data_IF_197481182238
#
_entry.id   IF_197481182238
#
_cell.length_a   1.000
_cell.length_b   1.000
_cell.length_c   1.000
_cell.angle_alpha   90.00
_cell.angle_beta   90.00
_cell.angle_gamma   90.00
#
_symmetry.space_group_name_H-M   'P 1'
#
loop_
_entity.id
_entity.type
_entity.pdbx_description
1 polymer ?
#
# COMPACT_ATOMS: atom_id res chain seq x y z
N UNK A 1 -24.06 25.91 12.86
CA UNK A 1 -23.65 24.10 12.70
C UNK A 1 -23.13 23.87 12.00
N UNK A 2 -21.74 23.45 12.63
CA UNK A 2 -20.70 23.34 11.46
C UNK A 2 -20.75 22.87 10.12
N UNK A 3 -20.59 23.55 8.97
CA UNK A 3 -20.49 22.76 7.37
C UNK A 3 -19.82 22.11 7.56
N UNK A 4 -20.63 20.66 7.31
CA UNK A 4 -19.52 19.15 7.02
C UNK A 4 -19.63 18.94 5.50
N UNK A 5 -18.33 18.17 5.03
CA UNK A 5 -17.82 17.88 3.81
C UNK A 5 -18.87 16.94 3.81
N UNK A 6 -19.85 16.97 2.48
CA UNK A 6 -20.78 15.94 1.97
C UNK A 6 -20.33 14.86 1.42
N UNK A 7 -18.94 14.82 1.02
CA UNK A 7 -18.57 13.81 0.58
C UNK A 7 -17.61 12.83 1.33
N UNK A 8 -17.49 12.73 2.77
CA UNK A 8 -16.82 12.57 3.53
C UNK A 8 -16.60 11.01 4.10
N UNK A 9 -17.99 10.52 3.54
CA UNK A 9 -18.56 9.02 3.65
C UNK A 9 -17.60 8.05 2.90
N UNK A 10 -17.87 9.05 1.17
CA UNK A 10 -17.38 8.14 -0.36
C UNK A 10 -15.99 8.44 0.24
N UNK A 11 -15.04 9.47 0.75
CA UNK A 11 -13.78 9.38 1.07
C UNK A 11 -13.25 8.50 1.76
N UNK A 12 -13.79 8.14 2.88
CA UNK A 12 -13.58 6.79 3.82
C UNK A 12 -13.61 5.61 3.59
N UNK A 13 -15.00 5.53 2.35
CA UNK A 13 -14.87 4.06 1.32
C UNK A 13 -14.26 4.01 0.83
N UNK A 14 -13.15 4.85 -0.32
CA UNK A 14 -11.97 4.93 -0.88
C UNK A 14 -10.74 4.66 0.11
N UNK A 15 -10.75 5.58 1.01
CA UNK A 15 -9.65 5.33 2.18
C UNK A 15 -9.48 3.75 2.28
N UNK A 16 -10.44 3.14 2.98
CA UNK A 16 -10.71 1.91 3.44
C UNK A 16 -10.16 0.88 1.99
N UNK A 17 -10.64 1.17 1.09
CA UNK A 17 -10.82 0.27 -0.26
C UNK A 17 -8.62 0.08 -0.52
N UNK A 18 -8.41 1.16 -0.59
CA UNK A 18 -7.06 2.05 -0.63
C UNK A 18 -5.96 0.95 0.25
N UNK A 19 -6.57 0.68 1.48
CA UNK A 19 -6.14 0.19 2.78
C UNK A 19 -6.06 -1.71 2.73
N UNK A 20 -7.32 -1.75 2.06
CA UNK A 20 -7.51 -3.10 2.16
C UNK A 20 -6.54 -4.08 0.69
N UNK A 21 -6.40 -2.63 -0.09
CA UNK A 21 -5.49 -3.29 -1.36
C UNK A 21 -3.91 -2.91 -0.94
N UNK A 22 -3.41 -2.20 -0.10
CA UNK A 22 -2.25 -2.41 0.62
C UNK A 22 -2.07 -3.71 1.36
N UNK A 23 -3.10 -4.22 2.29
CA UNK A 23 -2.47 -5.69 2.63
C UNK A 23 -2.60 -6.44 2.15
N UNK A 24 -3.33 -6.64 0.52
CA UNK A 24 -3.81 -7.93 -0.41
C UNK A 24 -2.21 -7.76 -1.08
N UNK A 25 -1.38 -6.75 -1.24
CA UNK A 25 -0.52 -6.61 -1.72
C UNK A 25 0.86 -6.50 -0.97
N UNK A 26 0.78 -6.55 -0.06
CA UNK A 26 1.66 -6.83 1.10
C UNK A 26 1.61 -8.42 1.77
N UNK A 27 0.98 -9.23 1.32
CA UNK A 27 0.32 -10.71 1.20
C UNK A 27 1.23 -11.65 0.30
N UNK A 28 1.32 -10.52 -0.73
CA UNK A 28 1.58 -11.01 -2.14
C UNK A 28 3.14 -11.04 -1.81
N UNK A 29 3.68 -9.76 -1.58
CA UNK A 29 5.06 -9.53 -1.59
C UNK A 29 5.49 -10.65 -0.53
N UNK A 30 5.14 -10.73 0.48
CA UNK A 30 4.85 -12.19 1.59
C UNK A 30 5.17 -13.23 1.10
N UNK A 31 4.32 -13.98 0.58
CA UNK A 31 4.02 -14.78 -0.54
C UNK A 31 5.65 -15.10 -1.33
N UNK A 32 6.11 -14.11 -2.00
CA UNK A 32 7.45 -13.94 -3.10
C UNK A 32 8.00 -14.27 -2.07
N UNK A 33 8.55 -13.64 -0.93
CA UNK A 33 9.55 -14.23 0.22
C UNK A 33 9.94 -15.43 0.62
N UNK A 34 8.67 -16.40 0.95
CA UNK A 34 8.32 -17.41 1.24
C UNK A 34 9.03 -18.11 -0.07
N UNK A 35 8.80 -18.22 -0.78
CA UNK A 35 8.69 -18.92 -2.32
C UNK A 35 10.21 -18.82 -2.45
N UNK A 36 11.15 -17.73 -2.51
CA UNK A 36 12.77 -17.34 -2.54
C UNK A 36 13.27 -18.13 -1.65
N UNK A 37 12.93 -18.17 -0.24
CA UNK A 37 13.46 -18.94 0.78
C UNK A 37 13.23 -20.45 0.83
N UNK A 38 12.53 -20.67 0.11
CA UNK A 38 11.93 -22.12 -0.22
C UNK A 38 13.06 -22.81 -1.69
N UNK A 39 13.22 -22.03 -2.63
CA UNK A 39 13.99 -21.92 -3.69
C UNK A 39 15.46 -22.16 -3.65
N UNK A 40 15.74 -21.30 -2.35
CA UNK A 40 16.89 -20.48 -1.89
C UNK A 40 17.30 -22.36 -1.29
N UNK A 41 16.30 -22.99 -0.44
CA UNK A 41 17.01 -24.36 0.33
C UNK A 41 16.84 -25.78 -1.06
N UNK A 42 16.19 -25.71 -1.40
CA UNK A 42 15.98 -26.42 -2.48
C UNK A 42 17.21 -26.30 -3.38
N UNK A 43 17.89 -25.05 -3.87
CA UNK A 43 19.14 -24.82 -4.56
C UNK A 43 20.41 -25.47 -3.25
N UNK A 44 20.37 -24.97 -2.18
CA UNK A 44 21.27 -25.54 -1.47
C UNK A 44 21.36 -27.41 -1.32
N UNK A 45 20.46 -27.91 -0.56
CA UNK A 45 20.07 -29.24 -1.33
C UNK A 45 20.56 -29.60 -2.60
N UNK A 46 20.32 -29.30 -3.48
CA UNK A 46 20.93 -29.56 -4.83
C UNK A 46 22.31 -29.84 -4.87
N UNK A 47 23.06 -28.40 -3.96
CA UNK A 47 24.55 -28.32 -4.40
C UNK A 47 24.72 -29.28 -3.37
N UNK A 48 24.88 -30.05 -2.13
CA UNK A 48 25.06 -30.60 -1.17
C UNK A 48 24.77 -31.75 -1.68
N UNK A 49 23.76 -32.44 -2.46
CA UNK A 49 23.88 -33.49 -3.41
C UNK A 49 24.88 -33.85 -4.47
N UNK A 50 25.60 -32.67 -5.22
CA UNK A 50 26.80 -32.55 -5.86
C UNK A 50 27.71 -33.17 -5.22
N UNK A 51 28.10 -32.18 -4.08
CA UNK A 51 29.31 -32.45 -3.22
C UNK A 51 29.54 -33.64 -2.47
N UNK A 52 28.14 -34.64 -2.03
CA UNK A 52 27.85 -35.68 -1.72
C UNK A 52 28.38 -36.88 -3.31
N UNK A 53 27.45 -36.36 -4.58
CA UNK A 53 28.20 -37.22 -5.35
C UNK A 53 29.52 -37.41 -5.96
N UNK A 54 30.32 -36.09 -6.08
CA UNK A 54 32.27 -35.90 -6.37
C UNK A 54 32.70 -36.89 -4.97
N UNK A 55 31.86 -36.63 -3.91
CA UNK A 55 33.18 -37.22 -2.56
C UNK A 55 33.17 -38.90 -3.34
N UNK A 56 31.60 -39.60 -3.22
CA UNK A 56 31.78 -40.61 -3.48
C UNK A 56 32.38 -41.27 -5.06
N UNK A 57 32.74 -40.07 -5.83
CA UNK A 57 33.07 -40.82 -7.39
C UNK A 57 34.73 -40.88 -6.88
N UNK A 58 35.32 -40.62 -5.58
CA UNK A 58 36.70 -41.34 -5.88
C UNK A 58 36.75 -42.38 -4.84
N UNK A 59 36.07 -42.89 -5.11
CA UNK A 59 36.11 -44.54 -3.93
C UNK A 59 35.34 -45.42 -4.66
N UNK A 60 35.19 -46.63 -4.66
CA UNK A 60 34.50 -48.23 -5.40
C UNK A 60 33.13 -47.53 -5.40
N UNK A 61 32.29 -47.45 -6.66
CA UNK A 61 30.99 -46.58 -7.14
C UNK A 61 30.01 -47.98 -6.69
N UNK A 62 29.37 -47.92 -5.37
CA UNK A 62 27.68 -48.68 -5.65
C UNK A 62 26.71 -48.13 -6.64
N UNK A 63 26.41 -49.00 -7.88
CA UNK A 63 25.27 -48.29 -8.79
C UNK A 63 24.31 -48.27 -8.16
N UNK A 64 23.72 -48.89 -7.45
CA UNK A 64 22.36 -48.77 -6.61
C UNK A 64 22.44 -47.19 -5.79
N UNK A 65 23.32 -46.65 -5.16
CA UNK A 65 23.74 -45.67 -4.33
C UNK A 65 23.79 -44.29 -5.47
N UNK A 66 24.04 -44.33 -6.69
CA UNK A 66 24.55 -43.52 -7.62
C UNK A 66 22.64 -43.43 -8.35
N UNK A 67 22.12 -44.79 -8.69
CA UNK A 67 20.72 -44.23 -9.33
C UNK A 67 20.11 -43.62 -8.16
N UNK A 68 19.98 -43.82 -6.75
CA UNK A 68 19.12 -43.52 -5.55
C UNK A 68 19.33 -41.73 -5.89
N UNK A 69 20.88 -41.56 -6.02
CA UNK A 69 21.29 -40.01 -6.59
C UNK A 69 20.91 -39.32 -7.01
N UNK A 70 20.69 -39.63 -8.52
CA UNK A 70 20.21 -39.38 -9.58
C UNK A 70 18.66 -39.37 -9.96
N UNK A 71 17.89 -40.30 -8.99
CA UNK A 71 16.16 -39.92 -8.80
C UNK A 71 15.94 -38.89 -7.80
N UNK A 72 17.00 -38.28 -6.53
CA UNK A 72 17.07 -37.63 -5.81
C UNK A 72 17.19 -35.93 -6.44
N UNK A 73 17.87 -36.22 -7.03
CA UNK A 73 18.33 -34.92 -8.21
C UNK A 73 17.57 -34.57 -8.84
N UNK A 74 16.85 -35.59 -9.87
CA UNK A 74 15.26 -35.69 -10.26
C UNK A 74 14.40 -34.84 -9.90
N UNK A 75 14.11 -35.52 -8.86
CA UNK A 75 13.05 -34.53 -7.85
C UNK A 75 13.47 -33.46 -7.57
N UNK A 76 14.49 -32.89 -7.06
CA UNK A 76 14.69 -31.19 -6.28
C UNK A 76 14.77 -30.07 -7.50
N UNK A 77 15.25 -31.05 -8.53
CA UNK A 77 15.35 -30.22 -9.86
C UNK A 77 13.23 -29.78 -10.43
N UNK A 78 12.94 -30.99 -10.41
CA UNK A 78 11.48 -31.00 -10.79
C UNK A 78 10.17 -29.53 -9.23
N UNK A 79 10.64 -30.25 -7.87
CA UNK A 79 10.11 -29.28 -7.21
C UNK A 79 10.84 -27.83 -7.39
N UNK A 80 12.20 -27.46 -7.33
CA UNK A 80 12.32 -26.13 -7.99
C UNK A 80 12.10 -25.35 -8.90
N UNK A 81 11.42 -26.13 -10.16
CA UNK A 81 10.85 -25.84 -11.35
C UNK A 81 9.22 -25.26 -11.08
N UNK A 82 8.35 -26.37 -10.01
CA UNK A 82 7.67 -25.70 -9.70
C UNK A 82 7.28 -24.44 -8.63
N UNK A 83 8.37 -24.57 -7.89
CA UNK A 83 8.22 -23.22 -7.18
C UNK A 83 8.76 -22.35 -7.98
N UNK A 84 9.93 -22.06 -8.87
CA UNK A 84 9.76 -20.93 -10.14
C UNK A 84 7.95 -20.67 -10.62
N UNK A 85 7.47 -21.62 -10.72
CA UNK A 85 6.23 -21.60 -11.93
C UNK A 85 5.18 -20.48 -11.04
N UNK A 86 5.17 -21.41 -9.53
CA UNK A 86 4.36 -20.41 -8.56
C UNK A 86 5.06 -19.25 -8.32
N UNK A 87 6.00 -19.23 -8.34
CA UNK A 87 6.57 -17.42 -8.10
C UNK A 87 6.64 -16.51 -9.01
N UNK A 88 6.24 -17.26 -10.71
CA UNK A 88 5.72 -16.60 -11.82
C UNK A 88 4.44 -16.03 -11.53
N UNK A 89 3.10 -16.94 -10.94
CA UNK A 89 1.69 -16.96 -11.16
C UNK A 89 1.87 -15.49 -9.62
N UNK A 90 2.18 -15.55 -8.75
CA UNK A 90 2.09 -14.96 -7.68
C UNK A 90 2.85 -14.00 -7.87
N UNK A 91 4.21 -13.35 -8.99
CA UNK A 91 3.80 -12.03 -9.42
C UNK A 91 3.25 -11.46 -10.43
N UNK A 92 2.97 -12.19 -11.13
CA UNK A 92 1.49 -11.50 -12.31
C UNK A 92 0.42 -11.00 -11.06
N UNK A 93 0.43 -11.57 -10.16
CA UNK A 93 -0.79 -10.78 -9.04
C UNK A 93 -0.11 -9.52 -8.14
N UNK A 94 0.43 -9.80 -7.74
CA UNK A 94 1.32 -8.81 -7.60
C UNK A 94 0.89 -7.43 -8.23
N UNK A 95 1.64 -7.61 -9.96
CA UNK A 95 1.46 -6.85 -10.65
C UNK A 95 0.40 -6.00 -10.36
N UNK A 96 -0.87 -6.75 -10.64
CA UNK A 96 -2.51 -6.31 -10.86
C UNK A 96 -2.14 -6.17 -9.64
N UNK A 97 -2.21 -6.19 -8.29
CA UNK A 97 -2.87 -5.21 -7.07
C UNK A 97 -1.81 -4.48 -7.14
N UNK A 98 -0.28 -4.13 -7.81
CA UNK A 98 -0.07 -3.03 -7.64
C UNK A 98 -0.60 -2.08 -8.45
N UNK A 99 -1.12 -1.94 -9.33
CA UNK A 99 -1.62 -1.54 -10.29
C UNK A 99 -2.93 -0.66 -9.76
N UNK A 100 -3.93 -1.76 -9.43
CA UNK A 100 -5.42 -1.77 -8.74
C UNK A 100 -4.78 -0.48 -7.20
N UNK A 101 -3.80 -0.81 -6.62
CA UNK A 101 -3.76 0.05 -5.11
C UNK A 101 -2.99 1.26 -6.14
N UNK A 102 -2.53 1.75 -6.95
CA UNK A 102 -2.34 2.62 -7.42
C UNK A 102 -3.40 3.67 -8.00
N UNK A 103 -4.51 3.11 -9.14
CA UNK A 103 -5.77 3.46 -8.82
C UNK A 103 -6.58 4.15 -7.69
N UNK A 104 -7.05 3.24 -6.82
CA UNK A 104 -7.45 3.44 -5.36
C UNK A 104 -6.58 4.83 -4.92
N UNK A 105 -5.11 4.92 -4.76
CA UNK A 105 -4.67 6.12 -4.24
C UNK A 105 -4.91 7.51 -5.33
N UNK A 106 -4.47 7.12 -6.57
CA UNK A 106 -4.99 8.19 -7.54
C UNK A 106 -6.73 8.90 -6.62
N UNK A 107 -7.74 7.95 -6.28
CA UNK A 107 -9.11 7.90 -6.26
C UNK A 107 -9.15 8.79 -4.93
N UNK A 108 -8.67 8.25 -3.59
CA UNK A 108 -8.57 9.08 -2.76
C UNK A 108 -8.24 10.67 -2.94
N UNK A 109 -6.71 10.42 -3.35
CA UNK A 109 -6.35 12.11 -3.71
C UNK A 109 -7.05 12.89 -4.48
N UNK A 110 -7.83 12.44 -5.11
CA UNK A 110 -9.20 13.72 -5.65
C UNK A 110 -9.96 13.87 -4.53
N UNK A 111 -10.56 12.74 -3.81
CA UNK A 111 -11.55 13.11 -2.50
C UNK A 111 -11.20 14.25 -2.00
N UNK A 112 -9.39 13.42 -1.23
CA UNK A 112 -8.98 14.88 -0.51
C UNK A 112 -8.42 16.10 -0.88
N UNK A 113 -8.74 16.56 -2.30
CA UNK A 113 -8.01 17.86 -2.90
C UNK A 113 -9.41 18.10 -2.71
N UNK A 114 -10.63 17.69 -3.31
CA UNK A 114 -12.33 18.34 -2.77
C UNK A 114 -12.35 18.57 -1.27
N UNK A 115 -12.01 17.93 -0.44
CA UNK A 115 -12.46 18.29 1.17
C UNK A 115 -11.12 19.72 0.98
N UNK A 116 -9.99 19.85 0.71
CA UNK A 116 -9.20 20.74 1.11
C UNK A 116 -10.01 21.58 0.84
N UNK A 117 -10.60 21.56 -0.77
CA UNK A 117 -10.93 23.35 -1.50
C UNK A 117 -12.68 23.57 -0.46
N UNK A 118 -12.86 22.35 -0.54
CA UNK A 118 -14.35 22.65 0.61
C UNK A 118 -14.12 23.65 1.92
N UNK A 119 -12.68 23.17 2.61
CA UNK A 119 -12.57 23.84 3.82
C UNK A 119 -11.89 24.55 3.88
N UNK A 120 -11.31 25.41 2.65
CA UNK A 120 -10.82 26.97 2.26
C UNK A 120 -12.01 27.76 2.11
N UNK A 121 -13.37 27.63 1.10
CA UNK A 121 -14.49 28.01 1.10
C UNK A 121 -15.25 28.28 2.37
N UNK A 122 -15.11 27.11 3.16
CA UNK A 122 -15.72 27.21 4.22
C UNK A 122 -14.91 28.64 5.33
N UNK A 123 -13.86 28.06 5.39
CA UNK A 123 -12.72 29.47 6.25
C UNK A 123 -13.17 30.40 5.58
N UNK A 124 -13.12 31.17 4.51
CA UNK A 124 -13.11 32.09 3.54
C UNK A 124 -14.60 32.80 4.05
N UNK A 125 -15.87 31.70 4.15
CA UNK A 125 -17.50 32.44 3.85
C UNK A 125 -17.52 32.94 5.55
N UNK A 126 -16.64 31.77 6.40
CA UNK A 126 -16.44 32.60 7.87
C UNK A 126 -15.81 33.72 8.15
N UNK A 127 -14.64 33.72 7.60
CA UNK A 127 -13.71 35.37 7.94
C UNK A 127 -14.65 35.90 7.13
N UNK A 128 -15.68 36.16 6.04
CA UNK A 128 -16.32 36.91 5.33
C UNK A 128 -17.27 37.64 6.26
N UNK A 129 -17.97 36.44 7.10
CA UNK A 129 -18.76 36.70 7.77
C UNK A 129 -18.44 37.50 9.14
N UNK A 130 -17.13 37.36 9.81
CA UNK A 130 -17.07 38.07 10.85
C UNK A 130 -16.22 39.48 10.68
N UNK A 131 -15.61 39.86 9.20
CA UNK A 131 -15.59 40.77 8.75
C UNK A 131 -16.36 41.83 8.82
N UNK A 132 -18.24 41.42 8.43
CA UNK A 132 -18.93 41.92 8.44
C UNK A 132 -19.69 42.34 9.99
N UNK A 133 -19.50 41.32 10.68
CA UNK A 133 -20.16 41.87 11.78
C UNK A 133 -19.16 42.90 12.30
N UNK A 134 -17.67 42.70 12.17
CA UNK A 134 -16.75 43.49 12.97
C UNK A 134 -16.91 45.02 12.37
N UNK A 135 -17.27 45.14 10.82
CA UNK A 135 -17.85 46.25 10.10
C UNK A 135 -19.42 47.21 10.69
N UNK A 136 -20.00 45.96 10.97
CA UNK A 136 -21.50 46.31 11.35
C UNK A 136 -20.95 47.23 13.13
N UNK A 137 -20.38 46.80 13.90
CA UNK A 137 -19.97 47.08 14.96
C UNK A 137 -19.13 48.40 15.42
N UNK A 138 -18.58 48.51 14.48
CA UNK A 138 -17.69 50.10 13.73
C UNK A 138 -18.47 51.16 13.37
N UNK A 139 -19.56 50.50 12.97
CA UNK A 139 -20.68 51.19 12.35
C UNK A 139 -21.55 52.16 13.60
N UNK A 140 -22.23 50.65 14.62
CA UNK A 140 -22.69 51.40 15.83
C UNK A 140 -22.03 51.81 16.58
N UNK A 141 -20.56 51.62 17.11
CA UNK A 141 -20.09 52.77 18.06
C UNK A 141 -19.49 53.78 17.36
N UNK A 142 -19.55 54.25 15.91
CA UNK A 142 -18.99 55.48 15.78
C UNK A 142 -20.28 56.37 15.73
N UNK A 143 -21.62 56.16 15.50
CA UNK A 143 -22.87 56.45 16.25
C UNK A 143 -23.22 56.70 17.03
N UNK A 144 -22.77 55.86 18.33
CA UNK A 144 -22.58 56.70 19.92
C UNK A 144 -21.64 57.23 19.93
N UNK A 145 -20.34 57.16 19.91
CA UNK A 145 -19.49 58.39 20.26
C UNK A 145 -19.70 59.52 19.28
N UNK A 146 -20.63 59.79 18.39
CA UNK A 146 -21.04 60.66 18.10
C UNK A 146 -22.20 61.84 18.44
N UNK A 147 -22.86 60.83 19.21
CA UNK A 147 -23.83 61.36 19.86
C UNK A 147 -23.66 61.90 21.31
N UNK A 148 -22.39 61.05 21.77
CA UNK A 148 -22.16 62.20 23.12
C UNK A 148 -21.32 63.38 22.83
N UNK A 149 -20.73 63.46 21.77
CA UNK A 149 -19.93 64.99 21.24
C UNK A 149 -21.20 65.93 20.89
N UNK A 150 -22.28 65.91 20.62
CA UNK A 150 -23.14 66.45 20.09
C UNK A 150 -23.98 67.35 21.69
N UNK A 151 -24.08 67.17 21.94
CA UNK A 151 -24.86 66.93 23.73
C UNK A 151 -23.94 67.52 24.74
N UNK A 152 -23.26 68.49 24.30
CA UNK A 152 -22.23 69.09 25.44
C UNK A 152 -22.25 70.68 24.74
#
# INVERSE_FOLDING_TARGET
MAETFRLATLLRIHEDRRDALREELAEADQAIEILRGQIGEVEQATLAAMDELRSASQGSVNVDWLSAQRRHAFVLRLHKSELLRQTDVVQEERERRRVALMEADREVRKFERMREQWAERVAETERKRDQSRMDELSIIGFHHSRGEEGDR
#
